data_IF_434499402614
#
_entry.id   IF_434499402614
#
_cell.length_a   1.000
_cell.length_b   1.000
_cell.length_c   1.000
_cell.angle_alpha   90.00
_cell.angle_beta   90.00
_cell.angle_gamma   90.00
#
_symmetry.space_group_name_H-M   'P 1'
#
loop_
_entity.id
_entity.type
_entity.pdbx_description
1 polymer ?
#
# COMPACT_ATOMS: atom_id res chain seq x y z
N UNK A 1 1.46 -15.17 -17.63
CA UNK A 1 0.97 -13.82 -17.82
C UNK A 1 1.87 -12.64 -16.88
N UNK A 2 1.83 -11.54 -17.69
CA UNK A 2 2.55 -10.70 -17.19
C UNK A 2 1.57 -10.31 -15.54
N UNK A 3 2.59 -10.66 -14.89
CA UNK A 3 1.26 -9.66 -13.22
C UNK A 3 1.22 -8.22 -13.30
N UNK A 4 0.67 -7.82 -12.79
CA UNK A 4 0.01 -6.24 -12.52
C UNK A 4 0.64 -5.92 -10.81
N UNK A 5 1.41 -5.18 -10.61
CA UNK A 5 2.36 -4.73 -9.32
C UNK A 5 1.94 -3.52 -8.50
N UNK A 6 1.66 -3.30 -7.72
CA UNK A 6 0.52 -2.27 -7.11
C UNK A 6 1.45 -1.60 -5.41
N UNK A 7 1.67 -0.74 -5.27
CA UNK A 7 2.51 0.19 -4.69
C UNK A 7 2.06 0.77 -3.92
N UNK A 8 1.97 0.99 -2.42
CA UNK A 8 1.11 1.83 -1.96
C UNK A 8 2.20 2.48 -0.86
N UNK A 9 1.82 3.47 -0.23
CA UNK A 9 2.61 4.54 0.82
C UNK A 9 1.69 6.11 1.31
N UNK A 10 1.84 6.05 2.44
CA UNK A 10 1.38 7.02 3.46
C UNK A 10 2.71 8.35 3.56
N UNK A 11 1.72 9.18 4.10
CA UNK A 11 2.18 10.36 4.68
C UNK A 11 1.17 10.89 5.53
N UNK A 12 1.71 11.18 6.97
CA UNK A 12 0.77 11.33 8.29
C UNK A 12 1.05 12.77 8.78
N UNK A 13 0.48 13.26 9.05
CA UNK A 13 0.63 14.28 10.47
C UNK A 13 -0.48 13.89 12.10
N UNK A 14 0.19 13.19 12.73
CA UNK A 14 -0.38 12.38 13.85
C UNK A 14 -0.72 13.56 14.68
N UNK A 15 -0.65 14.73 14.86
CA UNK A 15 -1.33 15.97 15.19
C UNK A 15 -2.29 16.73 15.14
N UNK A 16 -2.92 16.61 14.04
CA UNK A 16 -4.04 16.66 13.21
C UNK A 16 -4.94 15.86 13.15
N UNK A 17 -4.30 14.37 13.05
CA UNK A 17 -5.07 13.55 12.47
C UNK A 17 -5.00 12.84 11.05
N UNK A 18 -4.49 14.04 9.68
CA UNK A 18 -4.85 13.96 8.35
C UNK A 18 -3.49 13.31 7.86
N UNK A 19 -4.01 12.48 7.05
CA UNK A 19 -3.00 11.94 6.48
C UNK A 19 -3.16 11.97 4.43
N UNK A 20 -2.18 11.39 3.83
CA UNK A 20 -2.47 11.06 2.69
C UNK A 20 -2.00 9.36 2.25
N UNK A 21 -3.05 8.88 1.66
CA UNK A 21 -2.15 7.82 0.70
C UNK A 21 -1.77 7.82 -0.67
N UNK A 22 -1.05 6.87 -1.23
CA UNK A 22 -0.75 7.04 -2.66
C UNK A 22 -0.70 5.29 -3.34
N UNK A 23 -1.23 5.59 -4.36
CA UNK A 23 -0.58 3.95 -5.01
C UNK A 23 -0.38 4.39 -6.45
N UNK A 24 0.54 3.66 -6.80
CA UNK A 24 0.99 3.12 -8.06
C UNK A 24 0.68 1.51 -8.62
N UNK A 25 0.16 1.69 -10.16
CA UNK A 25 -0.04 0.49 -10.45
C UNK A 25 0.69 0.21 -11.89
N UNK A 26 1.68 -0.85 -11.67
CA UNK A 26 2.64 -0.55 -13.17
C UNK A 26 2.29 -2.72 -13.40
N UNK A 27 2.92 -2.27 -14.85
CA UNK A 27 3.01 -3.80 -15.19
C UNK A 27 4.48 -4.07 -14.71
N UNK A 28 4.41 -5.80 -14.63
CA UNK A 28 5.55 -6.20 -13.83
C UNK A 28 7.29 -6.35 -14.76
N UNK A 29 6.69 -6.12 -15.37
CA UNK A 29 8.14 -6.07 -16.78
C UNK A 29 8.71 -4.56 -16.63
N UNK A 30 8.13 -3.69 -15.96
CA UNK A 30 9.00 -2.82 -15.42
C UNK A 30 10.63 -3.06 -14.30
N UNK A 31 9.98 -4.13 -13.94
CA UNK A 31 11.06 -4.79 -12.72
C UNK A 31 12.45 -4.96 -14.13
N UNK A 32 12.28 -5.65 -15.11
CA UNK A 32 13.18 -5.99 -15.61
C UNK A 32 14.17 -4.48 -16.22
N UNK A 33 14.13 -3.34 -15.64
CA UNK A 33 14.56 -2.17 -16.19
C UNK A 33 15.57 -1.60 -14.97
N UNK A 34 16.71 -1.65 -15.51
CA UNK A 34 17.87 -1.07 -14.46
C UNK A 34 17.65 0.08 -13.14
N UNK A 35 17.57 0.28 -12.31
CA UNK A 35 17.56 1.18 -11.82
C UNK A 35 17.61 2.63 -12.11
N UNK A 36 18.94 2.77 -12.55
CA UNK A 36 19.55 3.94 -12.71
C UNK A 36 18.77 4.36 -14.52
N UNK A 37 18.08 3.82 -14.84
CA UNK A 37 17.12 3.96 -16.48
C UNK A 37 15.99 4.19 -15.76
N UNK A 38 15.55 4.46 -15.18
CA UNK A 38 13.96 4.41 -14.55
C UNK A 38 13.63 6.17 -14.69
N UNK A 39 12.53 6.00 -15.45
CA UNK A 39 12.13 7.85 -15.75
C UNK A 39 11.25 8.00 -14.50
N UNK A 40 12.04 8.57 -13.55
CA UNK A 40 11.15 9.11 -12.25
C UNK A 40 10.14 9.66 -12.67
N UNK A 41 9.88 10.84 -13.38
CA UNK A 41 9.14 11.83 -14.11
C UNK A 41 8.01 10.96 -14.73
N UNK A 42 7.97 10.15 -15.66
CA UNK A 42 7.27 9.54 -15.96
C UNK A 42 5.97 8.41 -15.20
N UNK A 43 6.83 7.81 -13.74
CA UNK A 43 6.41 7.20 -13.12
C UNK A 43 5.51 7.90 -11.91
N UNK A 44 6.17 9.18 -11.70
CA UNK A 44 5.03 9.98 -10.82
C UNK A 44 3.80 10.50 -11.49
N UNK A 45 3.79 11.22 -12.84
CA UNK A 45 2.33 11.34 -13.59
C UNK A 45 1.44 10.21 -13.39
N UNK A 46 2.11 8.85 -12.75
CA UNK A 46 1.02 7.75 -12.94
C UNK A 46 0.65 7.69 -10.89
N UNK A 47 1.46 7.94 -10.52
CA UNK A 47 0.98 7.87 -8.85
C UNK A 47 -0.37 8.75 -8.75
N UNK A 48 -1.25 7.56 -7.59
CA UNK A 48 -2.81 8.43 -7.59
C UNK A 48 -2.75 8.31 -5.95
N UNK A 49 -3.26 9.70 -5.44
CA UNK A 49 -3.30 10.37 -4.37
C UNK A 49 -4.50 10.68 -3.72
N UNK A 50 -4.66 10.44 -2.29
CA UNK A 50 -5.94 10.59 -2.11
C UNK A 50 -5.92 10.86 -0.32
N UNK A 51 -6.26 12.35 0.06
CA UNK A 51 -6.58 12.68 1.30
C UNK A 51 -7.58 11.67 2.35
N UNK A 52 -7.07 11.63 3.42
CA UNK A 52 -7.57 10.81 4.49
C UNK A 52 -7.97 11.60 6.05
N UNK A 53 -8.81 11.70 6.17
CA UNK A 53 -8.94 12.62 7.24
C UNK A 53 -9.46 11.43 8.61
N UNK A 54 -9.33 12.16 9.86
CA UNK A 54 -9.98 11.29 11.07
C UNK A 54 -8.80 10.30 11.18
N UNK A 55 -7.79 10.25 10.57
CA UNK A 55 -6.90 9.18 10.46
C UNK A 55 -5.71 8.75 11.54
N UNK A 56 -4.87 7.56 11.33
CA UNK A 56 -3.78 7.32 12.49
C UNK A 56 -3.04 6.34 11.34
N UNK A 57 -1.62 6.23 11.85
CA UNK A 57 -0.89 5.63 11.27
C UNK A 57 -1.34 3.88 10.53
N UNK A 58 -1.61 3.20 11.58
CA UNK A 58 -2.28 1.74 10.62
C UNK A 58 -3.42 1.88 10.19
N UNK A 59 -4.19 2.67 10.24
CA UNK A 59 -5.28 2.66 9.75
C UNK A 59 -5.26 3.67 8.64
N UNK A 60 -4.43 4.44 8.26
CA UNK A 60 -4.13 5.24 6.87
C UNK A 60 -3.41 4.09 5.96
N UNK A 61 -1.96 3.54 6.19
CA UNK A 61 -1.71 2.17 5.81
C UNK A 61 -2.80 1.32 4.98
N UNK A 62 -3.59 0.67 5.90
CA UNK A 62 -4.86 -0.44 5.98
C UNK A 62 -6.04 0.46 4.74
N UNK A 63 -6.54 1.78 4.92
CA UNK A 63 -7.16 2.53 4.37
C UNK A 63 -6.72 2.39 2.84
N UNK A 64 -5.48 2.82 2.87
CA UNK A 64 -4.80 3.47 1.31
C UNK A 64 -4.64 2.16 0.50
N UNK A 65 -4.59 0.71 0.83
CA UNK A 65 -5.08 -0.33 0.33
C UNK A 65 -5.86 -0.86 -0.03
N UNK A 66 -6.70 -0.84 0.92
CA UNK A 66 -8.00 -1.00 0.71
C UNK A 66 -8.82 0.38 -0.67
N UNK A 67 -7.97 1.20 -0.69
CA UNK A 67 -8.78 2.08 -1.77
C UNK A 67 -7.73 1.55 -2.89
N UNK A 68 -6.96 1.35 -2.44
CA UNK A 68 -6.28 0.87 -3.90
C UNK A 68 -6.71 -0.44 -4.54
N UNK A 69 -6.86 -1.12 -4.10
CA UNK A 69 -7.24 -2.40 -4.33
C UNK A 69 -8.92 -2.02 -4.87
N UNK A 70 -9.45 -1.50 -4.32
CA UNK A 70 -11.30 -1.42 -5.22
C UNK A 70 -10.88 -0.40 -6.23
N UNK A 71 -9.99 0.36 -6.36
CA UNK A 71 -10.01 1.25 -8.08
C UNK A 71 -9.34 0.17 -8.85
N UNK A 72 -8.37 -0.70 -8.08
CA UNK A 72 -7.85 -2.02 -9.02
C UNK A 72 -8.86 -2.41 -9.48
N UNK A 73 -10.03 -3.10 -9.21
CA UNK A 73 -11.25 -3.75 -9.71
C UNK A 73 -11.61 -3.45 -10.58
N UNK A 74 -11.94 -1.74 -10.51
CA UNK A 74 -12.61 -1.31 -11.99
C UNK A 74 -11.84 -0.85 -12.98
N UNK A 75 -10.60 -1.23 -13.02
CA UNK A 75 -10.06 -1.19 -14.45
C UNK A 75 -10.07 -2.36 -14.93
N UNK A 76 -10.45 -1.99 -16.29
CA UNK A 76 -11.00 -3.12 -17.09
C UNK A 76 -9.85 -3.89 -17.60
N UNK A 77 -10.23 -5.12 -17.49
CA UNK A 77 -9.18 -6.28 -18.17
C UNK A 77 -7.85 -6.62 -17.37
N UNK A 78 -7.57 -5.97 -16.20
CA UNK A 78 -6.87 -5.90 -15.21
C UNK A 78 -6.96 -6.90 -13.73
N UNK A 79 -8.45 -6.96 -13.53
CA UNK A 79 -8.65 -7.76 -11.79
C UNK A 79 -8.41 -9.09 -12.33
N UNK A 80 -8.56 -9.23 -13.53
CA UNK A 80 -8.27 -11.11 -13.99
C UNK A 80 -6.81 -11.25 -13.79
N UNK A 81 -6.01 -10.84 -14.24
CA UNK A 81 -4.34 -10.72 -13.93
C UNK A 81 -4.01 -10.82 -12.73
N UNK A 82 -3.02 -11.60 -12.11
CA UNK A 82 -2.13 -11.75 -10.70
C UNK A 82 -1.84 -10.46 -10.33
N UNK A 83 -1.49 -10.43 -9.05
CA UNK A 83 -1.64 -8.79 -8.34
C UNK A 83 -0.22 -9.19 -7.43
N UNK A 84 0.90 -7.96 -7.33
CA UNK A 84 2.05 -7.99 -6.43
C UNK A 84 2.02 -6.62 -6.11
N UNK A 85 1.41 -6.48 -4.67
CA UNK A 85 1.42 -5.59 -3.60
C UNK A 85 2.29 -5.63 -2.66
N UNK A 86 3.04 -4.41 -3.22
CA UNK A 86 4.35 -4.02 -2.20
C UNK A 86 4.10 -2.90 -1.51
N UNK A 87 4.13 -3.48 -0.22
CA UNK A 87 4.07 -2.03 1.00
C UNK A 87 5.61 -2.26 1.98
N UNK A 88 5.32 -1.22 2.62
CA UNK A 88 6.84 -1.11 3.59
C UNK A 88 5.74 -1.07 4.98
N UNK A 89 4.78 -1.42 5.01
CA UNK A 89 3.72 -1.49 6.20
C UNK A 89 3.70 -2.64 6.87
N UNK A 90 4.54 -3.11 8.19
CA UNK A 90 4.67 -3.75 8.83
C UNK A 90 3.01 -4.74 9.25
N UNK A 91 1.90 -3.59 9.56
CA UNK A 91 0.93 -3.97 9.12
C UNK A 91 0.18 -4.84 8.45
N UNK A 92 0.13 -4.23 7.33
CA UNK A 92 -0.20 -4.57 6.31
C UNK A 92 -0.01 -6.39 5.75
N UNK A 93 1.65 -6.14 5.63
CA UNK A 93 2.62 -7.26 5.75
C UNK A 93 2.16 -8.30 6.10
N UNK A 94 1.57 -7.74 7.50
CA UNK A 94 1.50 -9.35 8.37
C UNK A 94 0.08 -9.92 8.62
N UNK A 95 -0.70 -9.30 7.58
CA UNK A 95 -2.10 -9.22 7.47
C UNK A 95 -2.68 -10.93 6.79
N UNK A 96 -1.80 -11.03 6.00
CA UNK A 96 -2.52 -12.50 5.81
C UNK A 96 -1.87 -13.80 6.66
N UNK A 97 -0.52 -13.62 6.94
CA UNK A 97 -0.58 -14.58 8.11
C UNK A 97 -0.82 -14.85 9.50
N UNK A 98 -1.82 -13.63 9.71
CA UNK A 98 -2.64 -13.24 10.84
C UNK A 98 -4.21 -13.95 10.94
N UNK A 99 -4.74 -14.07 9.81
CA UNK A 99 -5.55 -14.14 9.09
C UNK A 99 -6.82 -15.58 9.70
N UNK A 100 -5.91 -16.58 9.80
CA UNK A 100 -6.29 -17.42 10.61
C UNK A 100 -7.19 -17.56 11.81
N UNK A 101 -5.77 -16.59 12.68
CA UNK A 101 -6.04 -16.61 14.22
C UNK A 101 -7.23 -15.51 14.46
N UNK A 102 -6.99 -14.42 13.66
CA UNK A 102 -8.25 -13.50 13.56
C UNK A 102 -9.95 -13.95 13.26
N UNK A 103 -9.75 -14.61 12.43
CA UNK A 103 -10.94 -14.74 11.63
C UNK A 103 -11.95 -16.02 12.67
N UNK A 104 -11.10 -17.03 13.37
CA UNK A 104 -11.17 -18.19 14.28
C UNK A 104 -11.72 -17.42 15.91
N UNK A 105 -11.14 -16.12 16.02
CA UNK A 105 -11.11 -15.30 17.11
C UNK A 105 -12.26 -13.87 17.14
N UNK A 106 -13.09 -13.91 15.93
CA UNK A 106 -13.99 -12.92 15.16
C UNK A 106 -13.23 -11.69 15.98
N UNK A 107 -12.09 -11.72 15.35
CA UNK A 107 -11.35 -10.69 15.63
C UNK A 107 -11.26 -9.70 17.12
N UNK A 108 -11.37 -10.95 17.71
CA UNK A 108 -10.96 -10.12 19.22
C UNK A 108 -9.77 -10.37 19.98
N UNK A 109 -9.00 -9.19 20.14
CA UNK A 109 -8.00 -8.70 21.13
C UNK A 109 -7.88 -10.10 21.96
N UNK A 110 -6.65 -10.69 21.94
CA UNK A 110 -6.22 -11.95 23.30
C UNK A 110 -6.47 -11.06 24.13
N UNK A 111 -5.34 -9.86 24.65
CA UNK A 111 -5.54 -9.12 26.06
C UNK A 111 -6.58 -8.05 26.44
N UNK A 112 -6.92 -7.81 25.41
CA UNK A 112 -8.50 -7.17 25.84
C UNK A 112 -10.07 -7.10 25.98
N UNK A 113 -9.59 -8.58 25.08
CA UNK A 113 -11.13 -9.33 24.71
C UNK A 113 -11.93 -8.86 24.31
N UNK A 114 -11.46 -7.66 23.88
CA UNK A 114 -12.76 -6.73 22.76
C UNK A 114 -12.39 -6.74 21.25
N UNK A 115 -12.98 -6.44 20.62
CA UNK A 115 -12.88 -6.38 18.80
C UNK A 115 -11.91 -5.28 18.43
N UNK A 116 -11.00 -5.78 17.54
CA UNK A 116 -9.76 -5.38 17.51
C UNK A 116 -9.93 -3.43 16.72
N UNK A 117 -9.45 -2.83 17.21
CA UNK A 117 -9.73 -1.46 16.53
C UNK A 117 -10.32 -1.18 15.19
N UNK A 118 -9.20 -1.55 14.71
CA UNK A 118 -9.51 -1.57 12.69
C UNK A 118 -9.93 -3.42 11.97
N UNK A 119 -10.97 -4.30 12.91
CA UNK A 119 -11.47 -5.41 12.35
C UNK A 119 -12.23 -5.48 11.26
N UNK A 120 -12.89 -4.00 11.18
CA UNK A 120 -13.93 -3.66 9.71
C UNK A 120 -12.80 -3.61 8.75
N UNK A 121 -11.63 -2.98 8.37
CA UNK A 121 -10.37 -2.94 7.51
C UNK A 121 -9.97 -4.50 7.00
N UNK A 122 -9.89 -5.30 8.53
CA UNK A 122 -8.77 -6.42 8.37
C UNK A 122 -9.61 -7.37 7.63
N UNK A 123 -11.37 -7.20 7.98
CA UNK A 123 -11.89 -8.03 7.05
C UNK A 123 -12.37 -7.80 5.86
N UNK A 124 -12.30 -6.55 5.27
CA UNK A 124 -12.19 -5.86 3.76
C UNK A 124 -11.38 -6.20 3.37
N UNK A 125 -10.01 -6.50 3.91
CA UNK A 125 -9.08 -6.76 3.21
C UNK A 125 -8.72 -8.29 2.89
N UNK A 126 -9.57 -8.83 3.85
CA UNK A 126 -9.30 -10.61 3.30
C UNK A 126 -10.86 -10.66 2.52
N UNK A 127 -11.38 -9.82 2.55
CA UNK A 127 -12.30 -10.43 1.16
C UNK A 127 -12.04 -9.96 -0.04
N UNK A 128 -10.80 -8.48 -0.10
CA UNK A 128 -10.55 -8.29 -1.37
C UNK A 128 -9.55 -9.37 -1.87
N UNK A 129 -8.73 -9.87 -0.79
CA UNK A 129 -7.61 -11.11 -1.39
C UNK A 129 -8.46 -12.06 -1.49
N UNK A 130 -9.51 -12.56 -1.16
CA UNK A 130 -10.23 -13.56 -1.68
C UNK A 130 -11.03 -13.56 -2.83
N UNK A 131 -11.17 -11.83 -3.32
CA UNK A 131 -11.63 -11.81 -4.73
C UNK A 131 -10.56 -11.59 -6.02
N UNK A 132 -9.12 -11.38 -5.12
CA UNK A 132 -8.59 -10.56 -6.15
C UNK A 132 -6.94 -11.68 -6.27
N UNK A 133 -6.99 -12.65 -4.96
CA UNK A 133 -5.82 -13.50 -5.30
C UNK A 133 -4.37 -12.69 -4.79
N UNK A 134 -4.28 -11.85 -4.68
CA UNK A 134 -2.63 -10.70 -4.38
C UNK A 134 -2.01 -11.72 -3.28
N UNK A 135 -0.88 -11.62 -3.73
CA UNK A 135 0.27 -11.60 -2.74
C UNK A 135 0.49 -10.36 -2.34
N UNK A 136 1.35 -10.36 -0.85
CA UNK A 136 1.60 -9.14 -0.35
C UNK A 136 3.23 -9.30 -0.11
N UNK A 137 4.02 -8.55 -0.47
CA UNK A 137 5.48 -8.64 -0.71
C UNK A 137 6.14 -7.20 0.19
N UNK A 138 6.75 -7.40 1.45
CA UNK A 138 7.84 -6.38 1.57
C UNK A 138 8.43 -5.70 1.89
N UNK A 139 8.65 -4.37 1.56
CA UNK A 139 9.84 -3.49 0.99
C UNK A 139 10.36 -2.76 2.30
N UNK A 140 11.82 -3.14 2.13
CA UNK A 140 12.51 -2.56 3.47
C UNK A 140 12.60 -0.80 3.49
N UNK A 141 12.26 -0.56 4.33
CA UNK A 141 12.18 0.96 3.89
C UNK A 141 13.21 1.24 4.13
N UNK A 142 13.50 2.72 3.67
CA UNK A 142 14.91 3.58 3.97
C UNK A 142 16.15 3.18 3.52
N UNK A 143 16.09 1.84 3.17
CA UNK A 143 17.38 1.48 2.42
C UNK A 143 18.25 2.41 1.35
N UNK A 144 19.71 2.11 1.60
CA UNK A 144 20.96 3.14 1.03
C UNK A 144 20.38 2.99 -0.70
N UNK A 145 20.65 4.04 -1.00
CA UNK A 145 20.16 4.48 -2.52
C UNK A 145 21.17 3.44 -3.40
N UNK A 146 22.15 3.24 -2.77
CA UNK A 146 23.05 2.41 -3.32
C UNK A 146 22.82 0.91 -3.43
N UNK A 147 22.51 1.07 -2.63
CA UNK A 147 21.94 -0.88 -2.73
C UNK A 147 20.16 -1.34 -3.10
N UNK A 148 19.79 0.04 -3.85
CA UNK A 148 17.98 -0.13 -4.74
C UNK A 148 18.37 -0.77 -6.15
N UNK A 149 17.30 -1.60 -5.44
CA UNK A 149 17.29 -2.91 -6.52
C UNK A 149 15.75 -1.70 -7.64
N UNK A 150 15.18 -2.19 -8.20
CA UNK A 150 14.04 -1.45 -9.25
C UNK A 150 13.22 -1.46 -8.33
N UNK A 151 12.72 -2.70 -7.38
CA UNK A 151 11.52 -2.33 -6.84
C UNK A 151 12.15 -0.99 -5.52
N UNK A 152 12.99 -1.33 -5.03
CA UNK A 152 12.86 -0.07 -4.40
C UNK A 152 13.37 1.27 -4.56
N UNK A 153 13.99 0.84 -5.92
CA UNK A 153 13.64 2.56 -6.58
C UNK A 153 12.42 2.98 -6.59
N UNK A 154 11.45 2.18 -7.40
CA UNK A 154 10.38 2.49 -7.45
C UNK A 154 9.46 2.89 -6.28
N UNK A 155 9.84 1.97 -5.32
CA UNK A 155 9.15 2.48 -3.76
C UNK A 155 9.30 3.76 -3.22
N UNK A 156 10.38 4.15 -3.49
CA UNK A 156 11.80 5.44 -2.92
C UNK A 156 11.02 6.68 -4.02
N UNK A 157 10.21 6.26 -5.11
CA UNK A 157 9.59 7.92 -5.90
C UNK A 157 8.42 7.61 -5.04
N UNK A 158 7.48 6.79 -4.77
CA UNK A 158 6.20 6.98 -4.45
C UNK A 158 6.39 7.54 -2.96
N UNK A 159 7.10 6.96 -2.28
CA UNK A 159 7.26 8.00 -0.71
C UNK A 159 7.60 9.17 -1.00
N UNK A 160 8.94 9.57 -1.60
CA UNK A 160 9.42 10.98 -1.63
C UNK A 160 8.38 11.94 -2.28
N UNK A 161 7.31 10.96 -3.55
CA UNK A 161 6.11 12.05 -4.07
C UNK A 161 4.89 12.34 -3.14
N UNK A 162 4.50 10.73 -2.56
CA UNK A 162 3.59 11.54 -1.78
C UNK A 162 3.75 12.24 -0.44
N UNK A 163 4.93 12.05 0.08
CA UNK A 163 5.43 13.04 1.53
C UNK A 163 5.83 14.41 1.17
N UNK A 164 5.74 14.89 -0.18
CA UNK A 164 6.40 16.13 -0.62
C UNK A 164 5.28 16.70 -1.11
N UNK A 165 4.68 16.20 -1.73
CA UNK A 165 2.48 16.65 -2.20
C UNK A 165 1.44 16.75 -0.92
N UNK A 166 1.87 15.95 0.16
CA UNK A 166 1.29 16.06 1.34
C UNK A 166 2.07 17.45 2.44
N UNK A 167 3.22 17.97 2.24
CA UNK A 167 4.13 18.98 2.63
C UNK A 167 3.29 20.22 1.70
N UNK A 168 3.24 20.37 0.48
CA UNK A 168 2.53 21.29 -0.69
C UNK A 168 1.72 21.54 -0.23
N UNK A 169 0.52 20.65 0.16
CA UNK A 169 -0.84 21.05 0.28
C UNK A 169 -1.02 21.17 1.83
N UNK A 170 -0.37 21.03 2.58
CA UNK A 170 -1.02 20.96 4.45
C UNK A 170 -0.27 21.88 4.86
N UNK A 171 1.23 22.09 4.31
CA UNK A 171 2.40 22.78 5.29
C UNK A 171 2.67 24.21 4.75
N UNK A 172 2.11 24.64 3.77
CA UNK A 172 2.80 26.19 2.99
C UNK A 172 2.45 27.10 4.18
#
# INVERSE_FOLDING_TARGET
MLKNILFTDVSLNPKIKLGMGAYLLLPEDILNVNPDSLHRFEIEKQIVLKKFEDTSSTKLEIETVLWALEEFKLIPGKANKPLLLYSDSQCVCGLLGRRQRLEETNFIGKSSGKLLNHSEQYKEFYKLQRELGFEVIKVAGHAPHETHDTVHRIFSFVDEYVRNKFKEKFFR
#
